data_IF_960049005386
#
_entry.id   IF_960049005386
#
_cell.length_a   1.000
_cell.length_b   1.000
_cell.length_c   1.000
_cell.angle_alpha   90.00
_cell.angle_beta   90.00
_cell.angle_gamma   90.00
#
_symmetry.space_group_name_H-M   'P 1'
#
loop_
_entity.id
_entity.type
_entity.pdbx_description
1 polymer ?
#
# COMPACT_ATOMS: atom_id res chain seq x y z
N UNK A 1 -0.75 6.49 14.25
CA UNK A 1 -1.86 6.92 13.95
C UNK A 1 -2.77 5.64 13.17
N UNK A 2 -3.87 5.47 13.98
CA UNK A 2 -4.91 4.04 13.82
C UNK A 2 -5.22 4.57 12.17
N UNK A 3 -4.61 4.18 11.26
CA UNK A 3 -5.14 3.43 9.80
C UNK A 3 -6.49 2.77 9.79
N UNK A 4 -7.49 4.09 9.22
CA UNK A 4 -9.10 3.43 9.34
C UNK A 4 -9.28 2.54 8.22
N UNK A 5 -9.96 1.69 8.15
CA UNK A 5 -10.32 0.66 7.04
C UNK A 5 -11.00 1.20 6.06
N UNK A 6 -11.32 2.52 6.00
CA UNK A 6 -12.21 3.70 5.13
C UNK A 6 -10.56 4.14 4.34
N UNK A 7 -9.48 3.69 4.94
CA UNK A 7 -8.78 4.34 3.61
C UNK A 7 -8.11 3.30 2.95
N UNK A 8 -8.15 2.04 4.03
CA UNK A 8 -7.68 1.38 2.71
C UNK A 8 -8.46 0.57 1.27
N UNK A 9 -9.99 1.22 2.03
CA UNK A 9 -10.88 0.48 0.68
C UNK A 9 -10.86 1.79 -0.34
N UNK A 10 -10.08 2.72 -0.43
CA UNK A 10 -10.37 4.14 -1.08
C UNK A 10 -8.72 3.64 -1.46
N UNK A 11 -7.46 3.09 -1.39
CA UNK A 11 -6.42 3.00 -1.78
C UNK A 11 -6.18 1.51 -2.56
N UNK A 12 -6.86 0.69 -2.34
CA UNK A 12 -7.21 -0.64 -3.04
C UNK A 12 -7.94 -0.33 -4.00
N UNK A 13 -9.20 0.38 -4.42
CA UNK A 13 -9.56 0.97 -5.68
C UNK A 13 -8.56 2.08 -6.73
N UNK A 14 -7.91 2.48 -5.66
CA UNK A 14 -6.61 3.59 -6.53
C UNK A 14 -5.88 2.46 -7.20
N UNK A 15 -5.10 1.69 -6.72
CA UNK A 15 -4.40 0.78 -6.89
C UNK A 15 -5.02 -0.40 -7.83
N UNK A 16 -6.37 -0.41 -8.03
CA UNK A 16 -7.09 -1.14 -8.75
C UNK A 16 -7.35 -0.31 -9.97
N UNK A 17 -7.77 0.80 -10.21
CA UNK A 17 -7.80 1.32 -10.81
C UNK A 17 -6.60 2.02 -12.25
N UNK A 18 -5.43 1.66 -11.59
CA UNK A 18 -4.36 2.19 -12.26
C UNK A 18 -3.55 0.65 -12.45
N UNK A 19 -4.57 -0.58 -12.33
CA UNK A 19 -3.51 -1.97 -12.25
C UNK A 19 -2.53 -2.12 -11.89
N UNK A 20 -2.24 -1.20 -10.45
CA UNK A 20 -1.12 -1.07 -9.60
C UNK A 20 -1.24 -2.43 -8.15
N UNK A 21 -2.45 -2.44 -8.56
CA UNK A 21 -2.74 -3.64 -7.39
C UNK A 21 -1.87 -4.54 -7.24
N UNK A 22 -1.73 -5.61 -8.31
CA UNK A 22 -0.82 -6.47 -8.11
C UNK A 22 0.32 -6.25 -7.92
N UNK A 23 0.81 -5.24 -8.07
CA UNK A 23 2.60 -4.87 -7.97
C UNK A 23 1.96 -4.91 -6.78
N UNK A 24 1.23 -4.00 -6.06
CA UNK A 24 1.49 -3.12 -4.48
C UNK A 24 1.36 -4.58 -3.53
N UNK A 25 0.58 -5.66 -4.19
CA UNK A 25 0.59 -7.12 -3.18
C UNK A 25 2.01 -7.93 -3.19
N UNK A 26 1.96 -7.63 -4.63
CA UNK A 26 3.82 -8.10 -4.70
C UNK A 26 4.74 -7.50 -3.78
N UNK A 27 5.08 -6.23 -3.51
CA UNK A 27 5.36 -5.89 -2.74
C UNK A 27 5.12 -6.13 -1.08
N UNK A 28 4.32 -5.86 -0.78
CA UNK A 28 3.44 -6.09 0.39
C UNK A 28 3.93 -7.75 0.87
N UNK A 29 4.22 -8.60 0.12
CA UNK A 29 3.90 -9.80 0.46
C UNK A 29 6.11 -10.07 0.60
N UNK A 30 6.63 -9.10 -0.23
CA UNK A 30 8.05 -9.24 -0.51
C UNK A 30 8.73 -8.93 1.35
N UNK A 31 9.67 -9.83 1.17
CA UNK A 31 11.05 -9.75 2.20
C UNK A 31 11.06 -7.82 2.48
N UNK A 32 11.29 -7.95 3.75
CA UNK A 32 11.23 -6.67 4.37
C UNK A 32 12.40 -5.79 3.94
N UNK A 33 13.39 -6.03 3.63
CA UNK A 33 14.42 -4.82 2.80
C UNK A 33 13.84 -4.55 1.61
N UNK A 34 13.35 -5.13 0.66
CA UNK A 34 12.32 -5.01 -0.79
C UNK A 34 10.89 -3.77 -0.39
N UNK A 35 10.63 -4.29 1.11
CA UNK A 35 9.51 -2.89 1.24
C UNK A 35 10.02 -1.71 1.45
N UNK A 36 11.00 -1.76 2.48
CA UNK A 36 11.95 -0.38 2.58
C UNK A 36 12.07 0.22 1.51
N UNK A 37 12.78 -0.03 0.76
CA UNK A 37 13.23 0.33 -0.67
C UNK A 37 11.82 1.28 -1.49
N UNK A 38 10.77 0.26 -1.33
CA UNK A 38 9.63 0.78 -2.06
C UNK A 38 8.90 1.40 -1.07
N UNK A 39 8.94 1.65 -0.13
CA UNK A 39 8.83 3.26 0.93
C UNK A 39 9.22 4.26 0.57
N UNK A 40 11.03 3.94 0.41
CA UNK A 40 11.42 5.30 0.39
C UNK A 40 11.25 6.15 -0.80
N UNK A 41 11.06 5.15 -2.28
CA UNK A 41 11.02 5.13 -3.19
C UNK A 41 9.43 5.56 -3.16
N UNK A 42 8.89 5.89 -2.42
CA UNK A 42 7.17 6.67 -2.62
C UNK A 42 7.34 7.98 -2.05
N UNK A 43 8.26 8.12 -0.75
CA UNK A 43 8.53 9.08 -0.22
C UNK A 43 9.44 9.73 -1.15
N UNK A 44 10.02 9.37 -1.89
CA UNK A 44 11.02 10.93 -3.08
C UNK A 44 10.13 10.69 -3.97
N UNK A 45 9.03 10.37 -4.38
CA UNK A 45 8.11 11.24 -4.54
C UNK A 45 7.09 12.04 -4.67
N UNK A 46 6.88 12.68 -3.22
CA UNK A 46 5.95 12.87 -2.51
C UNK A 46 6.39 14.59 -3.27
N UNK A 47 7.57 15.18 -3.24
CA UNK A 47 7.57 16.30 -3.34
C UNK A 47 7.07 16.87 -4.82
N UNK A 48 7.16 15.61 -5.88
CA UNK A 48 6.65 16.00 -7.20
C UNK A 48 5.18 15.72 -7.30
N UNK A 49 4.79 14.92 -6.46
CA UNK A 49 3.49 14.14 -6.34
C UNK A 49 2.83 14.61 -4.84
N UNK A 50 1.84 15.36 -4.94
CA UNK A 50 1.50 16.03 -3.54
C UNK A 50 0.13 14.84 -3.20
N UNK A 51 0.39 13.70 -3.02
CA UNK A 51 -1.16 12.76 -3.05
C UNK A 51 -0.39 12.16 -1.93
N UNK A 52 -2.12 12.58 -0.94
CA UNK A 52 -2.03 11.59 0.70
C UNK A 52 -1.88 9.83 0.36
N UNK A 53 -2.49 9.62 -0.57
CA UNK A 53 -2.56 8.10 -1.08
C UNK A 53 -0.82 7.40 -0.41
N UNK A 54 0.08 8.38 -1.50
CA UNK A 54 1.37 7.80 -1.78
C UNK A 54 1.88 8.10 0.01
N UNK A 55 1.89 8.99 0.58
CA UNK A 55 2.58 8.95 1.64
C UNK A 55 1.74 8.02 2.74
N UNK A 56 0.58 7.61 2.50
CA UNK A 56 -0.10 6.80 3.13
C UNK A 56 0.44 5.02 3.02
N UNK A 57 0.15 5.26 1.16
CA UNK A 57 0.87 3.72 1.26
C UNK A 57 2.68 3.63 1.50
N UNK A 58 3.57 4.80 1.78
CA UNK A 58 4.67 4.47 1.91
C UNK A 58 4.63 4.02 3.30
N UNK A 59 3.74 4.60 4.45
CA UNK A 59 3.61 4.36 5.41
C UNK A 59 3.18 2.90 6.01
N UNK A 60 2.59 2.57 5.18
CA UNK A 60 1.98 0.86 4.77
C UNK A 60 3.06 -0.23 4.81
N UNK A 61 3.88 0.52 4.11
CA UNK A 61 4.92 -0.40 3.13
C UNK A 61 6.13 -0.63 4.43
N UNK A 62 6.21 0.97 5.23
CA UNK A 62 7.69 0.89 6.08
C UNK A 62 7.05 0.20 7.39
N UNK A 63 5.92 -0.57 7.22
CA UNK A 63 5.25 -1.26 9.04
C UNK A 63 5.13 -2.86 8.36
N UNK A 64 5.57 -3.56 9.57
CA UNK A 64 5.34 -4.74 8.61
C UNK A 64 4.11 -5.10 9.39
N UNK A 65 3.52 -4.82 10.23
CA UNK A 65 2.43 -5.44 10.40
C UNK A 65 1.07 -4.49 10.11
N UNK A 66 1.09 -3.47 9.56
CA UNK A 66 0.16 -2.75 8.60
C UNK A 66 0.25 -2.89 7.22
N UNK A 67 1.54 -3.55 6.43
CA UNK A 67 1.55 -4.58 5.64
C UNK A 67 0.86 -6.12 5.38
N UNK A 68 1.29 -6.67 6.47
CA UNK A 68 0.42 -7.64 6.65
C UNK A 68 -0.94 -7.57 6.64
N UNK A 69 -1.61 -6.41 7.43
CA UNK A 69 -2.71 -6.20 7.72
C UNK A 69 -3.71 -6.04 6.13
N UNK A 70 -2.96 -4.96 5.81
CA UNK A 70 -3.22 -4.86 4.34
C UNK A 70 -3.65 -5.61 3.03
N UNK A 71 -2.56 -6.12 3.22
CA UNK A 71 -2.46 -7.53 2.78
C UNK A 71 -3.49 -8.52 2.49
N UNK A 72 -4.06 -8.73 3.72
CA UNK A 72 -5.04 -9.56 4.89
C UNK A 72 -6.08 -8.87 3.65
N UNK A 73 -6.28 -7.41 3.82
CA UNK A 73 -7.51 -7.06 3.34
C UNK A 73 -7.56 -7.14 2.05
N UNK A 74 -6.60 -6.41 1.11
CA UNK A 74 -6.15 -6.84 -0.37
C UNK A 74 -7.00 -8.01 -0.91
N UNK A 75 -6.40 -8.99 -0.36
CA UNK A 75 -6.60 -10.44 -0.17
C UNK A 75 -8.13 -11.12 -0.23
N UNK A 76 -8.92 -10.65 0.74
CA UNK A 76 -10.15 -11.06 1.14
C UNK A 76 -11.35 -9.94 0.56
N UNK A 77 -11.21 -8.87 0.01
CA UNK A 77 -11.60 -8.44 -0.95
C UNK A 77 -11.37 -8.87 -2.72
N UNK A 78 -10.57 -9.53 -3.01
CA UNK A 78 -10.20 -10.23 -4.36
C UNK A 78 -11.17 -11.82 -4.21
N UNK A 79 -11.26 -12.07 -3.24
CA UNK A 79 -12.28 -13.09 -3.22
C UNK A 79 -13.36 -12.92 -3.01
N UNK A 80 -14.34 -11.90 -3.12
CA UNK A 80 -15.40 -11.76 -2.70
C UNK A 80 -15.63 -10.22 -4.06
N UNK A 81 -15.37 -10.56 -4.91
CA UNK A 81 -15.30 -9.62 -6.01
C UNK A 81 -15.64 -10.52 -7.29
#
# INVERSE_FOLDING_TARGET
>A
MQINQNNWHHWAQYLQRYHLLGLFRFLLDATGPVRIVAAQSLWMTQPFVQNSIISQLASVLEDQEQSKAFLEYVNNREFNE
#
